data_IF_305483237458
#
_entry.id   IF_305483237458
#
_cell.length_a   1.000
_cell.length_b   1.000
_cell.length_c   1.000
_cell.angle_alpha   90.00
_cell.angle_beta   90.00
_cell.angle_gamma   90.00
#
_symmetry.space_group_name_H-M   'P 1'
#
loop_
_entity.id
_entity.type
_entity.pdbx_description
1 polymer ?
#
# COMPACT_ATOMS: atom_id res chain seq x y z
N UNK A 1 25.25 -15.56 -16.63
CA UNK A 1 24.56 -14.54 -15.93
C UNK A 1 24.73 -13.16 -16.61
N UNK A 2 23.52 -12.25 -16.20
CA UNK A 2 23.27 -10.74 -17.27
C UNK A 2 24.25 -10.06 -16.65
N UNK A 3 24.72 -9.22 -17.44
CA UNK A 3 25.50 -7.78 -17.52
C UNK A 3 24.80 -6.67 -16.27
N UNK A 4 25.95 -6.17 -15.74
CA UNK A 4 25.23 -5.30 -14.66
C UNK A 4 24.35 -4.19 -15.49
N UNK A 5 24.97 -3.70 -16.36
CA UNK A 5 24.04 -2.46 -17.35
C UNK A 5 22.57 -3.13 -17.50
N UNK A 6 22.09 -4.26 -17.98
CA UNK A 6 21.17 -4.94 -18.70
C UNK A 6 20.29 -5.47 -16.68
N UNK A 7 20.63 -5.60 -15.91
CA UNK A 7 20.07 -5.65 -14.49
C UNK A 7 19.33 -4.58 -13.79
N UNK A 8 20.31 -3.77 -13.98
CA UNK A 8 19.91 -1.79 -13.81
C UNK A 8 18.90 -1.77 -14.87
N UNK A 9 18.94 -1.70 -15.83
CA UNK A 9 17.93 -1.74 -16.69
C UNK A 9 16.59 -2.53 -16.70
N UNK A 10 16.69 -3.40 -16.24
CA UNK A 10 15.41 -4.29 -15.25
C UNK A 10 14.63 -3.86 -14.64
N UNK A 11 15.29 -3.33 -13.85
CA UNK A 11 15.23 -2.73 -12.18
C UNK A 11 14.17 -1.28 -12.44
N UNK A 12 14.83 -0.88 -13.60
CA UNK A 12 14.04 1.10 -13.75
C UNK A 12 13.09 0.14 -14.50
N UNK A 13 12.97 -0.50 -15.37
CA UNK A 13 11.86 -1.20 -15.76
C UNK A 13 10.69 -1.88 -15.33
N UNK A 14 11.00 -2.54 -14.45
CA UNK A 14 10.32 -3.02 -13.03
C UNK A 14 9.71 -1.41 -12.32
N UNK A 15 10.38 -0.51 -11.82
CA UNK A 15 9.66 0.38 -11.17
C UNK A 15 8.75 1.33 -12.04
N UNK A 16 9.42 1.52 -13.21
CA UNK A 16 8.19 2.26 -14.12
C UNK A 16 6.84 1.48 -14.46
N UNK A 17 7.10 0.26 -14.38
CA UNK A 17 5.98 -0.66 -14.61
C UNK A 17 5.09 -0.55 -13.17
N UNK A 18 5.77 -0.62 -11.74
CA UNK A 18 4.53 -0.77 -10.86
C UNK A 18 4.06 0.93 -10.71
N UNK A 19 5.02 2.04 -10.91
CA UNK A 19 4.41 3.22 -10.35
C UNK A 19 3.40 3.80 -11.75
N UNK A 20 3.33 3.46 -12.71
CA UNK A 20 2.08 2.75 -13.78
C UNK A 20 0.82 2.13 -13.48
N UNK A 21 1.24 1.37 -12.62
CA UNK A 21 0.08 0.58 -11.78
C UNK A 21 -0.96 0.85 -10.86
N UNK A 22 0.41 1.18 -9.62
CA UNK A 22 0.07 1.81 -8.36
C UNK A 22 -0.88 3.08 -8.53
N UNK A 23 -0.36 3.86 -9.54
CA UNK A 23 -1.05 5.14 -9.64
C UNK A 23 -2.80 4.95 -9.67
N UNK A 24 -3.47 3.93 -9.68
CA UNK A 24 -4.91 3.68 -9.69
C UNK A 24 -5.30 3.31 -8.97
N UNK A 25 -4.73 3.31 -7.52
CA UNK A 25 -4.37 2.65 -6.57
C UNK A 25 -3.57 3.39 -5.04
N UNK A 26 -4.08 4.89 -5.92
CA UNK A 26 -2.82 5.85 -4.72
C UNK A 26 -3.68 7.12 -4.43
N UNK A 27 -3.97 7.58 -3.40
CA UNK A 27 -4.57 8.71 -3.43
C UNK A 27 -3.42 9.71 -2.11
N UNK A 28 -3.91 10.99 -2.36
CA UNK A 28 -3.10 11.49 -1.24
C UNK A 28 -3.90 12.16 -0.63
N UNK A 29 -3.83 11.83 0.90
CA UNK A 29 -4.97 11.89 2.38
C UNK A 29 -5.14 13.38 2.14
N UNK A 30 -6.48 13.56 2.38
CA UNK A 30 -7.48 15.25 3.24
C UNK A 30 -7.80 14.62 4.54
N UNK A 31 -8.57 15.94 5.15
CA UNK A 31 -8.94 15.36 6.19
C UNK A 31 -10.05 14.41 6.28
N UNK A 32 -11.09 14.62 5.01
CA UNK A 32 -11.77 13.71 5.07
C UNK A 32 -11.84 12.29 4.92
N UNK A 33 -10.59 11.79 4.82
CA UNK A 33 -9.93 10.35 4.84
C UNK A 33 -9.73 9.60 6.26
N UNK A 34 -9.41 10.86 7.30
CA UNK A 34 -9.10 10.56 8.61
C UNK A 34 -10.13 10.15 9.29
N UNK A 35 -10.24 9.30 10.05
CA UNK A 35 -11.48 8.99 10.95
C UNK A 35 -10.95 9.25 12.42
N UNK A 36 -11.46 9.91 12.94
CA UNK A 36 -11.51 9.82 14.59
C UNK A 36 -12.62 9.14 14.85
N UNK A 37 -12.23 7.73 15.73
CA UNK A 37 -13.63 7.26 16.34
C UNK A 37 -13.96 7.73 17.41
N UNK A 38 -14.37 8.86 17.48
CA UNK A 38 -15.19 9.90 18.66
C UNK A 38 -16.02 8.31 19.42
N UNK A 39 -14.96 8.23 20.52
CA UNK A 39 -15.66 7.15 21.33
C UNK A 39 -17.15 7.41 21.37
N UNK A 40 -18.19 6.21 21.19
CA UNK A 40 -19.34 6.36 21.85
C UNK A 40 -19.77 7.26 23.06
N UNK A 41 -20.52 8.30 22.20
CA UNK A 41 -21.06 9.34 23.47
C UNK A 41 -22.31 8.78 23.97
N UNK A 42 -21.90 7.65 24.69
CA UNK A 42 -22.88 7.64 25.52
C UNK A 42 -24.65 7.66 25.91
N UNK A 43 -25.54 7.20 24.76
CA UNK A 43 -26.87 7.62 24.40
C UNK A 43 -27.16 6.77 25.37
N UNK A 44 -27.11 7.00 26.74
CA UNK A 44 -27.58 7.05 27.99
C UNK A 44 -29.14 7.15 28.06
N UNK A 45 -29.90 7.03 27.61
CA UNK A 45 -31.31 7.41 27.75
C UNK A 45 -32.35 6.00 27.39
N UNK A 46 -32.61 4.97 28.49
CA UNK A 46 -33.87 4.77 29.16
C UNK A 46 -34.46 3.61 27.67
N UNK A 47 -34.21 2.27 27.71
CA UNK A 47 -34.88 1.55 27.31
C UNK A 47 -34.76 0.23 28.56
N UNK A 48 -35.70 -0.33 29.31
CA UNK A 48 -35.94 -1.21 30.35
C UNK A 48 -36.60 -2.29 29.63
N UNK A 49 -35.83 -3.82 29.23
CA UNK A 49 -36.50 -4.72 29.15
C UNK A 49 -35.64 -6.15 28.92
N UNK A 50 -35.69 -6.60 29.94
CA UNK A 50 -36.49 -7.77 30.24
C UNK A 50 -35.90 -9.15 29.11
N UNK A 51 -34.88 -9.87 29.63
CA UNK A 51 -34.68 -10.77 30.32
C UNK A 51 -35.31 -12.03 29.66
N UNK A 52 -34.74 -12.86 28.59
CA UNK A 52 -35.21 -13.65 28.66
C UNK A 52 -33.97 -14.80 28.11
N UNK A 53 -33.32 -16.16 28.84
CA UNK A 53 -32.73 -16.63 28.84
C UNK A 53 -33.16 -17.90 27.64
N UNK A 54 -32.27 -18.23 27.07
CA UNK A 54 -32.23 -19.75 26.22
C UNK A 54 -31.29 -20.04 26.42
N UNK A 55 -30.66 -21.30 27.07
CA UNK A 55 -29.49 -22.00 27.12
C UNK A 55 -29.28 -22.24 26.08
N UNK A 56 -28.05 -22.80 25.36
CA UNK A 56 -27.54 -23.71 24.12
C UNK A 56 -26.40 -24.22 24.98
N UNK A 57 -26.59 -25.80 24.36
CA UNK A 57 -26.13 -27.04 24.97
C UNK A 57 -24.79 -26.99 24.04
N UNK A 58 -23.84 -27.04 25.21
CA UNK A 58 -22.43 -27.63 24.88
C UNK A 58 -22.53 -29.03 24.15
N UNK A 59 -22.41 -29.33 22.91
CA UNK A 59 -22.09 -30.05 21.86
C UNK A 59 -20.49 -30.26 22.05
N UNK A 60 -20.02 -31.13 23.00
CA UNK A 60 -18.54 -32.16 22.74
C UNK A 60 -18.38 -33.06 21.52
N UNK A 61 -17.87 -32.66 20.50
CA UNK A 61 -16.97 -33.41 19.62
C UNK A 61 -15.52 -33.55 19.82
N UNK A 62 -15.32 -34.99 20.37
CA UNK A 62 -13.76 -35.81 20.22
C UNK A 62 -14.07 -36.28 18.85
N UNK A 63 -13.04 -35.95 18.17
CA UNK A 63 -12.39 -37.28 17.43
C UNK A 63 -10.76 -36.67 17.02
N UNK A 64 -10.25 -37.65 18.40
CA UNK A 64 -8.84 -38.13 17.37
C UNK A 64 -8.29 -38.81 16.23
N UNK A 65 -7.62 -38.21 15.66
CA UNK A 65 -7.16 -38.89 14.32
C UNK A 65 -5.24 -38.97 14.56
N UNK A 66 -4.50 -40.04 15.28
CA UNK A 66 -3.51 -40.57 15.25
C UNK A 66 -3.13 -40.87 13.44
N UNK A 67 -2.05 -40.04 12.99
CA UNK A 67 -1.58 -40.24 11.68
C UNK A 67 0.08 -40.31 11.49
N UNK A 68 1.01 -41.70 12.37
CA UNK A 68 2.23 -41.69 11.83
C UNK A 68 3.22 -40.73 10.60
N UNK A 69 4.15 -40.40 11.24
CA UNK A 69 5.54 -40.74 10.93
C UNK A 69 5.63 -40.90 9.79
N UNK A 70 6.39 -39.94 8.92
CA UNK A 70 7.63 -40.43 8.44
C UNK A 70 9.14 -39.49 8.38
N UNK A 71 9.75 -39.59 9.15
CA UNK A 71 11.21 -38.72 9.40
C UNK A 71 12.07 -39.45 8.17
N UNK A 72 12.28 -38.17 7.22
CA UNK A 72 13.35 -38.76 5.93
C UNK A 72 14.52 -37.77 6.40
N UNK A 73 15.49 -38.12 7.04
CA UNK A 73 16.68 -37.37 7.02
C UNK A 73 16.99 -37.93 5.31
N UNK A 74 16.96 -36.69 5.03
CA UNK A 74 18.66 -36.01 4.15
C UNK A 74 19.47 -35.28 4.48
N UNK A 75 20.33 -35.60 5.05
CA UNK A 75 22.18 -35.12 4.74
C UNK A 75 22.62 -34.49 3.02
N UNK A 76 22.40 -33.77 3.25
CA UNK A 76 23.36 -33.62 1.96
C UNK A 76 24.38 -32.51 2.15
N UNK A 77 25.70 -33.15 2.47
CA UNK A 77 27.29 -32.34 3.07
C UNK A 77 27.12 -31.48 1.60
N UNK A 78 27.25 -30.67 1.25
CA UNK A 78 27.97 -29.76 0.19
C UNK A 78 29.15 -28.90 1.04
N UNK A 79 29.97 -29.30 1.02
CA UNK A 79 31.57 -28.22 1.10
C UNK A 79 31.51 -27.81 0.02
N UNK A 80 31.34 -26.55 0.50
CA UNK A 80 32.30 -25.37 -0.86
C UNK A 80 33.13 -24.57 -0.56
N UNK A 81 34.79 -24.91 -0.30
CA UNK A 81 35.50 -24.31 -0.42
C UNK A 81 35.42 -22.78 -0.31
N UNK A 82 36.26 -22.37 1.02
CA UNK A 82 36.39 -20.74 1.45
C UNK A 82 37.65 -20.22 0.20
N UNK A 83 37.32 -19.26 -0.51
CA UNK A 83 37.94 -18.88 -1.14
C UNK A 83 38.14 -17.25 -1.16
N UNK A 84 39.20 -17.45 -0.28
CA UNK A 84 39.66 -16.05 0.11
C UNK A 84 39.79 -15.11 -1.20
N UNK A 85 39.68 -13.93 -1.26
CA UNK A 85 39.39 -12.61 -2.25
C UNK A 85 39.35 -11.35 -0.81
N UNK A 86 40.29 -11.00 -0.61
CA UNK A 86 40.70 -9.57 -1.27
C UNK A 86 39.94 -8.09 -0.64
N UNK A 87 39.84 -8.05 0.46
CA UNK A 87 40.11 -6.33 0.99
C UNK A 87 40.96 -5.73 -0.04
N UNK A 88 40.02 -4.63 -0.43
CA UNK A 88 40.61 -3.45 -1.22
C UNK A 88 40.23 -2.22 -0.32
N UNK A 89 40.80 -1.92 1.22
CA UNK A 89 40.33 -1.15 1.94
C UNK A 89 41.10 0.38 0.78
N UNK A 90 39.91 1.14 0.33
CA UNK A 90 40.74 2.62 -0.07
C UNK A 90 39.98 3.67 0.70
N UNK A 91 41.30 3.67 1.52
CA UNK A 91 41.32 4.68 2.19
C UNK A 91 41.36 5.97 1.39
N UNK A 92 40.40 6.83 1.64
CA UNK A 92 40.14 8.22 1.21
C UNK A 92 40.26 9.04 2.50
N UNK A 93 41.49 9.76 2.50
CA UNK A 93 42.02 10.20 3.32
C UNK A 93 42.10 11.63 2.35
N UNK A 94 41.15 12.44 2.60
CA UNK A 94 41.48 13.78 2.68
C UNK A 94 40.56 14.92 3.29
N UNK A 95 42.03 15.04 4.39
CA UNK A 95 42.13 16.26 5.52
C UNK A 95 42.16 17.41 4.60
N UNK A 96 41.75 18.61 5.12
CA UNK A 96 41.87 20.11 5.19
C UNK A 96 41.66 21.15 5.00
N UNK A 97 40.89 22.18 5.59
CA UNK A 97 40.92 23.50 5.76
C UNK A 97 39.37 23.94 4.86
N UNK A 98 39.25 25.29 5.84
CA UNK A 98 39.54 26.07 6.56
C UNK A 98 38.24 27.16 6.97
N UNK A 99 38.67 27.54 8.38
CA UNK A 99 37.64 28.55 8.85
C UNK A 99 37.20 29.35 8.05
N UNK A 100 36.13 30.51 8.39
CA UNK A 100 35.68 31.31 8.57
C UNK A 100 34.56 31.71 9.45
N UNK A 101 34.91 32.57 10.50
CA UNK A 101 33.70 33.32 11.20
C UNK A 101 33.11 34.74 10.81
N UNK A 102 31.75 34.41 10.61
CA UNK A 102 31.31 36.01 10.61
C UNK A 102 30.47 36.45 12.02
N UNK A 103 30.62 36.27 12.89
CA UNK A 103 29.53 37.21 14.07
C UNK A 103 28.82 38.61 13.45
N UNK A 104 27.69 38.44 13.11
CA UNK A 104 26.75 39.59 13.59
C UNK A 104 25.30 39.39 13.46
N UNK A 105 24.70 39.31 14.64
CA UNK A 105 23.82 40.73 14.58
C UNK A 105 23.09 40.17 16.28
N UNK A 106 23.18 41.00 16.71
CA UNK A 106 22.41 41.76 17.72
C UNK A 106 21.04 41.06 18.33
N UNK A 107 21.39 40.76 19.43
CA UNK A 107 20.06 40.78 20.10
C UNK A 107 18.78 42.23 20.35
N UNK A 108 17.72 42.08 20.16
CA UNK A 108 16.99 42.70 20.71
C UNK A 108 15.44 41.63 21.08
N UNK A 109 15.07 42.41 22.25
CA UNK A 109 13.66 41.40 23.23
C UNK A 109 12.52 41.40 22.48
N UNK A 110 12.12 40.49 22.63
CA UNK A 110 10.46 40.70 21.81
C UNK A 110 10.13 39.35 23.14
N UNK A 111 9.80 39.90 24.53
CA UNK A 111 8.76 39.28 25.41
C UNK A 111 7.46 38.80 24.34
N UNK A 112 6.91 37.62 23.73
CA UNK A 112 5.77 37.58 23.08
C UNK A 112 4.82 35.93 23.74
N UNK A 113 3.76 36.50 24.30
CA UNK A 113 3.03 35.95 25.42
C UNK A 113 2.50 34.62 24.94
N UNK A 114 2.71 33.94 25.70
CA UNK A 114 2.30 32.51 25.99
C UNK A 114 1.02 32.16 25.99
N UNK A 115 0.37 32.03 24.34
CA UNK A 115 -0.69 31.68 24.34
C UNK A 115 -0.84 30.13 23.62
N UNK A 116 -0.36 28.98 24.97
CA UNK A 116 -0.55 28.03 24.80
C UNK A 116 -2.24 27.68 24.22
N UNK A 117 -2.19 27.63 22.57
CA UNK A 117 -3.78 27.20 22.63
C UNK A 117 -3.40 25.14 22.44
N UNK A 118 -4.09 24.61 23.21
CA UNK A 118 -4.01 23.22 23.38
C UNK A 118 -4.33 23.07 22.21
N UNK A 119 -4.08 22.85 21.12
CA UNK A 119 -4.64 21.87 20.09
C UNK A 119 -4.88 20.60 20.57
N UNK A 120 -6.27 20.47 20.74
CA UNK A 120 -6.54 18.97 21.57
C UNK A 120 -5.92 18.15 20.01
N UNK A 121 -5.08 17.00 20.45
CA UNK A 121 -4.80 16.03 19.19
C UNK A 121 -5.67 15.24 18.71
N UNK A 122 -6.19 15.63 18.16
CA UNK A 122 -7.20 14.29 17.33
C UNK A 122 -6.48 13.26 17.07
N UNK A 123 -6.60 12.54 17.69
CA UNK A 123 -5.94 11.04 17.75
C UNK A 123 -6.92 10.40 16.25
N UNK A 124 -6.49 10.25 15.16
CA UNK A 124 -6.98 9.57 14.33
C UNK A 124 -6.99 7.95 14.48
N UNK A 125 -7.88 7.26 14.00
CA UNK A 125 -7.69 5.90 14.29
C UNK A 125 -8.10 4.77 12.90
N UNK A 126 -8.69 5.73 11.84
CA UNK A 126 -9.25 4.75 11.07
C UNK A 126 -8.69 5.50 9.56
N UNK A 127 -8.29 4.83 8.36
CA UNK A 127 -8.50 5.40 7.03
C UNK A 127 -9.73 5.12 6.48
N UNK A 128 -10.80 5.88 6.04
CA UNK A 128 -11.88 5.64 5.05
C UNK A 128 -11.26 6.12 3.06
N UNK A 129 -11.19 4.72 2.41
CA UNK A 129 -10.61 5.02 1.19
C UNK A 129 -11.32 4.22 0.39
N UNK A 130 -11.06 4.52 -1.39
CA UNK A 130 -12.67 3.77 -2.21
C UNK A 130 -12.06 2.44 -1.98
N UNK A 131 -13.08 1.98 -2.88
CA UNK A 131 -13.02 0.28 -3.11
C UNK A 131 -12.24 0.16 -3.99
N UNK A 132 -11.44 -0.75 -4.51
CA UNK A 132 -10.61 -0.95 -5.65
C UNK A 132 -11.81 -1.26 -7.27
N UNK A 133 -11.31 0.02 -8.02
CA UNK A 133 -12.27 -0.37 -9.53
C UNK A 133 -13.48 0.43 -9.36
N UNK A 134 -13.77 1.01 -8.22
CA UNK A 134 -14.71 2.63 -7.79
C UNK A 134 -13.52 3.70 -8.79
N UNK A 135 -13.61 3.96 -9.99
CA UNK A 135 -12.10 4.22 -10.46
C UNK A 135 -12.24 5.78 -9.92
N UNK A 136 -11.79 6.09 -9.25
CA UNK A 136 -11.29 8.17 -8.98
C UNK A 136 -11.23 7.97 -10.33
N UNK A 137 -12.62 8.52 -10.74
CA UNK A 137 -12.72 9.48 -12.12
C UNK A 137 -11.66 10.52 -12.36
N UNK A 138 -10.49 10.41 -12.27
CA UNK A 138 -10.03 12.01 -12.28
C UNK A 138 -10.36 13.30 -12.82
N UNK A 139 -10.66 14.19 -12.21
CA UNK A 139 -11.19 15.75 -12.51
C UNK A 139 -10.58 15.60 -14.17
N UNK A 140 -11.06 15.35 -15.01
CA UNK A 140 -10.62 15.83 -16.36
C UNK A 140 -11.82 17.15 -16.00
N UNK A 141 -11.31 18.35 -16.05
CA UNK A 141 -12.15 19.71 -16.02
C UNK A 141 -12.95 19.87 -17.28
N UNK A 142 -13.57 18.74 -18.17
CA UNK A 142 -13.68 18.40 -19.51
C UNK A 142 -15.50 19.47 -19.01
N UNK A 143 -15.01 20.85 -19.74
CA UNK A 143 -16.11 21.75 -19.59
C UNK A 143 -17.56 21.17 -20.17
N UNK A 144 -19.01 20.93 -19.72
CA UNK A 144 -19.56 20.46 -20.07
C UNK A 144 -20.01 20.92 -20.87
N UNK A 145 -19.98 20.82 -22.00
CA UNK A 145 -20.69 21.02 -23.41
C UNK A 145 -22.20 21.67 -23.30
N UNK A 146 -22.53 22.92 -23.26
CA UNK A 146 -23.86 23.47 -23.11
C UNK A 146 -24.47 23.49 -24.24
N UNK A 147 -25.80 22.54 -24.64
CA UNK A 147 -25.93 22.44 -25.43
C UNK A 147 -27.60 21.15 -25.47
N UNK A 148 -28.33 21.16 -24.43
CA UNK A 148 -29.69 21.01 -24.91
C UNK A 148 -30.57 20.58 -23.49
N UNK A 149 -31.46 21.40 -23.54
CA UNK A 149 -32.57 21.34 -22.05
C UNK A 149 -33.71 20.10 -21.85
N UNK A 150 -33.80 19.79 -20.25
CA UNK A 150 -35.33 19.61 -19.97
C UNK A 150 -35.59 18.18 -20.35
N UNK A 151 -35.54 17.67 -19.43
CA UNK A 151 -36.34 16.05 -18.84
C UNK A 151 -35.93 15.47 -17.38
N UNK A 152 -36.05 15.97 -16.32
CA UNK A 152 -36.04 15.00 -15.24
C UNK A 152 -35.27 13.78 -15.47
N UNK A 153 -33.82 13.90 -15.60
CA UNK A 153 -32.82 12.67 -14.98
C UNK A 153 -32.98 12.96 -13.08
N UNK A 154 -33.24 12.26 -12.55
CA UNK A 154 -33.38 11.86 -11.21
C UNK A 154 -31.64 11.28 -11.31
N UNK A 155 -30.63 12.03 -10.94
CA UNK A 155 -29.38 11.66 -10.65
C UNK A 155 -29.01 10.44 -9.27
N UNK A 156 -29.40 9.16 -10.05
CA UNK A 156 -28.79 8.12 -9.26
C UNK A 156 -27.10 8.23 -8.17
N UNK A 157 -27.21 9.22 -7.33
CA UNK A 157 -25.99 9.14 -6.99
C UNK A 157 -25.29 7.49 -6.16
N UNK A 158 -24.44 7.39 -6.78
CA UNK A 158 -24.29 6.10 -6.56
C UNK A 158 -23.32 6.41 -5.30
N UNK A 159 -23.75 5.36 -4.66
CA UNK A 159 -23.12 5.71 -3.48
C UNK A 159 -21.97 4.80 -3.48
N UNK A 160 -20.65 5.90 -3.24
CA UNK A 160 -19.30 5.90 -3.39
C UNK A 160 -19.11 4.55 -2.05
N UNK A 161 -19.05 3.20 -2.36
CA UNK A 161 -18.55 2.46 -1.13
C UNK A 161 -17.06 2.49 -0.69
N UNK A 162 -16.76 2.82 0.53
CA UNK A 162 -15.43 3.03 1.30
C UNK A 162 -15.15 1.61 1.89
N UNK A 163 -13.26 1.44 1.75
CA UNK A 163 -12.70 0.32 3.07
C UNK A 163 -12.40 1.45 4.10
N UNK A 164 -12.72 0.50 4.85
CA UNK A 164 -12.04 0.80 6.23
C UNK A 164 -10.19 0.65 6.78
N UNK A 165 -9.63 1.34 7.17
CA UNK A 165 -7.99 0.94 6.94
C UNK A 165 -7.63 1.28 8.19
N UNK A 166 -6.10 0.28 8.59
CA UNK A 166 -5.86 0.77 10.17
C UNK A 166 -5.06 2.04 9.71
N UNK A 167 -4.89 3.10 10.77
CA UNK A 167 -3.96 4.35 10.26
C UNK A 167 -2.64 4.90 10.53
N UNK A 168 -1.90 3.15 10.87
CA UNK A 168 -0.77 2.98 10.42
C UNK A 168 0.03 2.25 8.87
N UNK A 169 1.20 2.42 8.44
CA UNK A 169 1.39 2.16 7.72
C UNK A 169 2.34 0.77 7.78
N UNK A 170 2.18 -0.67 7.93
CA UNK A 170 3.20 -1.66 8.17
C UNK A 170 4.10 -1.78 7.81
N UNK A 171 5.01 -0.87 7.18
CA UNK A 171 6.28 -1.14 6.55
C UNK A 171 7.36 -0.06 7.25
N UNK A 172 6.83 1.08 7.24
CA UNK A 172 7.39 1.95 8.27
C UNK A 172 7.02 2.38 10.03
N UNK A 173 5.47 1.40 10.05
CA UNK A 173 5.06 1.76 11.41
C UNK A 173 4.76 3.23 11.52
N UNK A 174 5.21 3.97 10.78
CA UNK A 174 4.40 5.49 10.99
C UNK A 174 2.63 5.80 10.55
N UNK A 175 2.43 6.44 11.65
CA UNK A 175 0.65 6.55 11.32
C UNK A 175 0.88 7.66 9.90
N UNK A 176 -0.31 7.31 9.44
CA UNK A 176 -0.87 8.68 8.22
C UNK A 176 -1.36 9.69 8.81
N UNK A 177 -0.86 10.85 7.98
CA UNK A 177 -0.86 12.11 8.25
C UNK A 177 -1.65 13.28 6.57
N UNK A 178 -2.31 13.66 7.33
CA UNK A 178 -2.04 14.86 5.92
C UNK A 178 -1.48 15.22 4.74
N UNK A 179 -2.23 14.93 3.58
CA UNK A 179 -1.10 15.06 2.69
C UNK A 179 -0.20 13.92 2.06
N UNK A 180 -0.22 12.78 2.78
CA UNK A 180 0.48 11.89 2.74
C UNK A 180 0.08 10.71 1.28
N UNK A 181 0.67 10.35 0.71
CA UNK A 181 0.73 9.87 -0.59
C UNK A 181 0.26 8.19 -0.36
N UNK A 182 -0.65 7.40 0.37
CA UNK A 182 -0.98 6.02 0.25
C UNK A 182 -1.46 5.31 -0.96
N UNK A 183 -0.71 4.07 -0.63
CA UNK A 183 -1.44 2.91 -1.92
C UNK A 183 -2.03 1.94 -1.55
N UNK A 184 -2.81 1.15 -1.91
CA UNK A 184 -3.76 -0.03 -1.73
C UNK A 184 -3.23 -0.90 -2.40
N UNK A 185 -3.91 -2.18 -2.43
CA UNK A 185 -4.10 -3.15 -3.39
C UNK A 185 -5.25 -3.00 -4.35
N UNK A 186 -5.08 -3.99 -5.38
CA UNK A 186 -6.02 -3.74 -6.50
C UNK A 186 -7.04 -5.11 -6.11
N UNK A 187 -6.53 -6.15 -5.16
CA UNK A 187 -7.55 -6.52 -4.57
C UNK A 187 -8.51 -6.74 -4.03
N UNK A 188 -9.61 -7.02 -3.86
CA UNK A 188 -10.70 -6.53 -3.71
C UNK A 188 -10.63 -7.41 -1.72
N UNK A 189 -10.08 -8.14 -1.70
CA UNK A 189 -9.86 -8.83 -0.52
C UNK A 189 -8.30 -8.42 0.31
N UNK A 190 -7.78 -7.69 -0.30
CA UNK A 190 -6.47 -6.80 0.79
C UNK A 190 -7.23 -5.29 0.97
N UNK A 191 -7.26 -5.39 2.25
CA UNK A 191 -7.76 -3.91 3.16
C UNK A 191 -6.34 -3.46 3.30
N UNK A 192 -5.09 -3.94 3.43
CA UNK A 192 -4.27 -3.22 3.55
C UNK A 192 -3.43 -1.93 2.49
N UNK A 193 -3.45 -1.21 3.57
CA UNK A 193 -2.56 -0.21 3.00
C UNK A 193 -1.42 0.76 3.49
N UNK A 194 -0.36 1.13 2.39
CA UNK A 194 0.95 1.64 2.91
C UNK A 194 1.36 2.89 2.25
N UNK A 195 2.16 3.58 3.19
CA UNK A 195 2.73 4.50 2.15
C UNK A 195 3.05 4.00 0.63
N UNK A 196 3.04 5.41 -0.01
CA UNK A 196 3.16 4.85 -1.81
C UNK A 196 5.17 4.45 -1.60
N UNK A 197 5.72 5.52 -1.40
CA UNK A 197 7.03 5.03 -1.14
C UNK A 197 7.65 3.88 -0.47
N UNK A 198 6.92 3.56 0.69
CA UNK A 198 7.64 2.79 1.52
C UNK A 198 7.03 1.00 0.71
N UNK A 199 5.68 1.07 -0.04
CA UNK A 199 5.23 -0.13 -0.65
C UNK A 199 5.97 -0.78 -1.92
N UNK A 200 6.26 0.78 -2.74
CA UNK A 200 7.20 0.80 -4.17
C UNK A 200 8.27 0.16 -3.56
N UNK A 201 9.23 0.60 -2.76
CA UNK A 201 10.22 0.13 -2.14
C UNK A 201 10.75 -1.30 -2.43
N UNK A 202 9.32 -1.87 -0.97
CA UNK A 202 9.11 -3.22 -0.62
C UNK A 202 9.17 -4.20 -2.42
N UNK A 203 8.10 -3.84 -3.22
CA UNK A 203 7.95 -4.46 -3.97
C UNK A 203 8.94 -4.71 -5.15
N UNK A 204 10.18 -3.45 -5.50
CA UNK A 204 11.52 -3.53 -6.32
C UNK A 204 12.03 -4.27 -5.52
N UNK A 205 12.57 -4.56 -4.17
CA UNK A 205 13.42 -5.18 -3.81
C UNK A 205 12.83 -6.62 -3.56
N UNK A 206 11.82 -6.65 -3.53
CA UNK A 206 11.10 -7.94 -3.35
C UNK A 206 11.25 -8.59 -4.65
N UNK A 207 11.11 -7.53 -5.63
CA UNK A 207 11.47 -8.45 -7.05
C UNK A 207 12.51 -8.83 -7.24
N UNK A 208 13.89 -7.75 -6.86
CA UNK A 208 14.73 -8.18 -7.62
C UNK A 208 15.49 -9.57 -6.98
N UNK A 209 14.82 -9.99 -6.11
CA UNK A 209 15.26 -11.33 -5.52
C UNK A 209 14.93 -12.56 -6.39
N UNK A 210 13.56 -12.31 -6.62
CA UNK A 210 12.95 -13.11 -7.74
C UNK A 210 13.38 -13.28 -8.99
N UNK A 211 13.55 -12.01 -9.72
CA UNK A 211 14.11 -11.61 -11.21
C UNK A 211 15.72 -12.16 -11.47
N UNK A 212 16.43 -11.99 -10.48
CA UNK A 212 17.76 -12.39 -10.23
C UNK A 212 17.89 -14.05 -10.90
N UNK A 213 16.96 -14.83 -10.87
CA UNK A 213 16.37 -16.47 -11.50
C UNK A 213 15.81 -16.39 -13.10
N UNK A 214 15.21 -15.28 -13.55
CA UNK A 214 14.78 -14.74 -14.47
C UNK A 214 15.66 -14.26 -15.78
N UNK A 215 16.22 -14.70 -16.88
CA UNK A 215 17.21 -14.70 -17.52
C UNK A 215 15.88 -13.81 -19.06
N UNK A 216 15.65 -12.66 -19.25
CA UNK A 216 15.20 -11.83 -19.74
C UNK A 216 16.06 -11.53 -21.34
N UNK A 217 16.03 -12.22 -22.50
CA UNK A 217 16.72 -12.32 -23.65
C UNK A 217 16.20 -11.14 -24.48
N UNK A 218 14.92 -10.78 -24.37
CA UNK A 218 14.52 -9.37 -24.99
C UNK A 218 13.82 -8.40 -23.82
N UNK A 219 12.99 -7.08 -24.65
CA UNK A 219 12.64 -6.16 -23.25
C UNK A 219 11.37 -7.54 -22.68
N UNK A 220 11.06 -7.21 -21.04
CA UNK A 220 10.11 -8.04 -20.94
C UNK A 220 8.91 -7.14 -21.09
N UNK A 221 7.75 -8.06 -21.25
CA UNK A 221 6.51 -7.00 -21.03
C UNK A 221 6.31 -6.73 -19.22
N UNK A 222 5.01 -5.43 -18.73
CA UNK A 222 4.63 -5.39 -18.01
C UNK A 222 4.16 -6.74 -17.49
N UNK A 223 3.49 -7.29 -17.59
CA UNK A 223 3.40 -8.63 -17.10
C UNK A 223 4.38 -9.69 -16.36
N UNK A 224 5.44 -9.49 -17.30
CA UNK A 224 6.58 -10.16 -16.62
C UNK A 224 7.47 -9.56 -15.75
N UNK A 225 7.36 -8.26 -15.72
CA UNK A 225 8.22 -7.50 -14.52
C UNK A 225 7.42 -7.23 -13.63
N UNK A 226 5.75 -7.51 -13.01
CA UNK A 226 5.17 -7.47 -12.30
C UNK A 226 4.86 -8.97 -11.75
N UNK A 227 5.33 -10.15 -12.58
CA UNK A 227 5.08 -11.15 -11.85
C UNK A 227 5.32 -11.31 -10.11
N UNK A 228 4.03 -11.99 -10.00
CA UNK A 228 4.38 -12.31 -8.16
C UNK A 228 4.74 -10.82 -7.64
N UNK A 229 3.93 -10.13 -7.77
CA UNK A 229 4.14 -8.18 -6.09
C UNK A 229 2.73 -8.94 -5.61
N UNK A 230 3.71 -9.07 -4.68
CA UNK A 230 2.56 -9.55 -3.45
C UNK A 230 2.53 -8.57 -2.28
N UNK A 231 1.51 -8.82 -1.50
CA UNK A 231 1.10 -7.82 -0.42
C UNK A 231 2.14 -8.22 0.86
N UNK A 232 3.19 -7.77 1.94
CA UNK A 232 3.52 -8.02 2.43
C UNK A 232 2.99 -8.28 3.81
N UNK A 233 1.38 -7.97 4.07
CA UNK A 233 0.86 -8.50 5.55
C UNK A 233 -0.16 -9.86 4.62
N UNK A 234 -0.87 -9.98 3.75
CA UNK A 234 -1.79 -11.05 3.47
C UNK A 234 -1.08 -11.78 2.60
N UNK A 235 0.22 -11.73 1.89
CA UNK A 235 0.80 -12.23 0.80
C UNK A 235 -0.34 -13.06 -0.32
N UNK A 236 -1.02 -12.12 -0.61
CA UNK A 236 -2.38 -12.21 -1.41
C UNK A 236 -1.62 -11.04 -2.70
N UNK A 237 -2.04 -11.17 -3.92
CA UNK A 237 -1.83 -10.51 -5.19
C UNK A 237 -1.44 -9.05 -4.80
N UNK A 238 -0.66 -8.08 -5.00
CA UNK A 238 -0.93 -6.69 -4.41
C UNK A 238 -1.53 -6.00 -6.12
N UNK A 239 -1.30 -6.46 -6.72
CA UNK A 239 -1.65 -5.84 -8.19
C UNK A 239 -1.65 -6.93 -9.09
N UNK A 240 -2.66 -6.87 -9.99
CA UNK A 240 -3.82 -7.72 -10.72
C UNK A 240 -3.62 -6.97 -12.32
N UNK A 241 -2.52 -8.01 -12.93
CA UNK A 241 -2.29 -7.54 -14.56
C UNK A 241 -2.94 -7.87 -15.25
N UNK A 242 -4.50 -7.57 -15.68
CA UNK A 242 -4.83 -8.21 -16.93
C UNK A 242 -4.38 -8.58 -18.20
N UNK A 243 -4.44 -9.69 -18.43
CA UNK A 243 -3.67 -10.06 -19.53
C UNK A 243 -4.16 -9.56 -21.24
N UNK A 244 -4.00 -8.91 -21.69
CA UNK A 244 -4.01 -8.15 -22.86
C UNK A 244 -4.50 -8.84 -24.28
N UNK A 245 -4.93 -10.34 -24.02
CA UNK A 245 -5.79 -10.87 -24.50
C UNK A 245 -7.21 -11.25 -24.35
N UNK A 246 -7.73 -10.96 -23.24
CA UNK A 246 -9.20 -10.27 -22.55
C UNK A 246 -9.52 -9.40 -23.94
N UNK A 247 -9.56 -9.40 -25.08
CA UNK A 247 -10.18 -8.47 -25.93
C UNK A 247 -11.73 -9.10 -25.77
N UNK A 248 -12.41 -8.35 -24.59
CA UNK A 248 -13.92 -8.54 -23.58
C UNK A 248 -14.57 -8.50 -25.43
N UNK A 249 -15.23 -9.74 -25.91
CA UNK A 249 -15.87 -9.80 -26.77
C UNK A 249 -17.19 -8.99 -26.17
N UNK A 250 -17.62 -7.70 -26.70
CA UNK A 250 -18.60 -7.42 -26.32
C UNK A 250 -19.56 -7.80 -27.28
N UNK A 251 -20.47 -9.08 -26.43
CA UNK A 251 -21.58 -9.51 -27.32
C UNK A 251 -22.94 -8.30 -27.10
N UNK A 252 -22.94 -8.00 -28.00
CA UNK A 252 -24.06 -6.83 -28.29
C UNK A 252 -24.78 -7.59 -28.66
N UNK A 253 -26.00 -8.15 -27.55
CA UNK A 253 -27.16 -8.26 -27.23
C UNK A 253 -27.92 -7.74 -28.53
N UNK A 254 -27.69 -7.88 -29.78
CA UNK A 254 -29.32 -7.71 -30.84
C UNK A 254 -30.14 -8.41 -30.53
N UNK A 255 -31.04 -7.49 -29.62
CA UNK A 255 -32.19 -7.95 -29.24
C UNK A 255 -33.28 -7.93 -30.56
N UNK A 256 -34.15 -8.98 -31.05
CA UNK A 256 -34.92 -8.98 -31.83
C UNK A 256 -35.97 -9.52 -31.29
#
# INVERSE_FOLDING_TARGET
>A
MMSLARQEEIGILRKNALLRYMSRFTLTLGDEHLLCCTGSQNNNNNATSSSESEEFEQESVTSDSDSDKTSKDMERNGKIEEEERSKTSVECRGDMNMAQDSDSTTAADAAAADAADAAVAFEYTHLSLPLPGSGCASNTNDKPDKSLPNQQQMEVVKKVENRSAAINCAICLSEYEKCDRVCWSSNTECSHVFHEDCILQWLISSGEKKSMNQYFFTNPTDEKLLEKVICPCCLQDFIFVRPASCSEVRKVSESV
#
